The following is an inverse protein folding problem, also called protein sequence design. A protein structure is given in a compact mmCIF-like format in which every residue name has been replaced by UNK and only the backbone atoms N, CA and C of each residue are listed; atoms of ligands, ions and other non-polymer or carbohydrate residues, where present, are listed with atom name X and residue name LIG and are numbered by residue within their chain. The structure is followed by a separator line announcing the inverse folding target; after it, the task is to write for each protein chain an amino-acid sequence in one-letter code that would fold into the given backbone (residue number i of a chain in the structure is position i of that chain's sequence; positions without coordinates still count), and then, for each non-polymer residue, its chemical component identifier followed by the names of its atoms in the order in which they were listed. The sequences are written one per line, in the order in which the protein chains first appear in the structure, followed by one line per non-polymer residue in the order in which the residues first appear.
data_IF_672518362463
#
_entry.id   IF_672518362463
#
_cell.length_a   1.000
_cell.length_b   1.000
_cell.length_c   1.000
_cell.angle_alpha   90.00
_cell.angle_beta   90.00
_cell.angle_gamma   90.00
#
_symmetry.space_group_name_H-M   'P 1'
#
loop_
_entity.id
_entity.type
_entity.pdbx_description
1 polymer ?
#
# COMPACT_ATOMS: atom_id res chain seq x y z
N UNK A 1 -14.13 18.03 20.61
CA UNK A 1 -13.63 16.80 19.98
C UNK A 1 -13.08 17.59 18.85
N UNK A 2 -12.07 17.23 18.83
CA UNK A 2 -10.90 17.72 17.58
C UNK A 2 -10.97 16.97 15.86
N UNK A 3 -12.05 17.01 15.57
CA UNK A 3 -12.25 16.35 14.41
C UNK A 3 -10.79 16.00 13.51
N UNK A 4 -10.60 15.34 13.59
CA UNK A 4 -9.51 14.73 12.32
C UNK A 4 -10.21 14.62 10.85
N UNK A 5 -9.17 15.09 9.92
CA UNK A 5 -9.37 15.28 8.54
C UNK A 5 -9.51 13.74 8.06
N UNK A 6 -8.76 12.87 8.60
CA UNK A 6 -8.66 10.96 8.65
C UNK A 6 -9.05 10.27 9.24
N UNK A 7 -9.78 9.60 8.58
CA UNK A 7 -10.41 8.36 9.66
C UNK A 7 -10.02 6.95 8.59
N UNK A 8 -9.96 5.90 9.46
CA UNK A 8 -10.49 4.41 9.07
C UNK A 8 -12.31 4.47 8.87
N UNK A 9 -12.32 4.21 7.52
CA UNK A 9 -13.62 3.50 7.14
C UNK A 9 -13.99 2.16 7.67
N UNK A 10 -15.55 1.67 8.44
CA UNK A 10 -15.72 0.94 8.79
C UNK A 10 -15.57 -0.41 7.70
N UNK A 11 -14.98 -2.14 7.63
CA UNK A 11 -14.28 -2.47 6.99
C UNK A 11 -13.71 -2.20 5.46
N UNK A 12 -13.14 -0.67 5.44
CA UNK A 12 -12.15 -0.80 4.66
C UNK A 12 -10.82 -0.40 5.20
N UNK A 13 -9.82 -1.15 4.80
CA UNK A 13 -8.25 -0.72 4.91
C UNK A 13 -7.63 0.58 4.65
N UNK A 14 -7.45 0.97 5.63
CA UNK A 14 -6.35 2.65 5.11
C UNK A 14 -7.02 3.36 5.17
N UNK A 15 -6.52 4.78 5.40
CA UNK A 15 -6.94 6.03 5.66
C UNK A 15 -7.50 6.72 4.36
N UNK A 16 -8.87 7.91 5.24
CA UNK A 16 -9.82 8.33 4.28
C UNK A 16 -9.95 9.55 4.61
N UNK A 17 -9.90 10.86 3.86
CA UNK A 17 -10.53 11.86 3.96
C UNK A 17 -11.79 11.65 4.25
N UNK A 18 -11.96 12.34 5.67
CA UNK A 18 -13.68 12.88 6.14
C UNK A 18 -13.33 14.36 6.19
N UNK A 19 -14.49 15.09 6.47
CA UNK A 19 -14.75 16.12 7.26
C UNK A 19 -14.31 17.09 6.16
N UNK A 20 -14.20 16.87 4.91
CA UNK A 20 -13.43 18.46 3.97
C UNK A 20 -14.74 18.91 3.82
N UNK A 21 -14.02 19.77 4.32
CA UNK A 21 -15.02 21.27 4.11
C UNK A 21 -14.84 22.18 3.24
N UNK A 22 -16.04 22.37 2.53
CA UNK A 22 -16.46 23.51 1.19
C UNK A 22 -15.54 24.73 1.36
N UNK A 23 -14.72 25.09 0.35
CA UNK A 23 -14.14 26.24 0.53
C UNK A 23 -12.52 26.27 1.51
N UNK A 24 -12.43 25.13 1.76
CA UNK A 24 -10.77 25.10 2.33
C UNK A 24 -9.34 25.04 1.82
N UNK A 25 -8.80 25.00 1.93
CA UNK A 25 -7.44 24.39 1.39
C UNK A 25 -7.60 23.44 0.62
N UNK A 26 -7.88 22.06 1.34
CA UNK A 26 -8.03 20.97 1.12
C UNK A 26 -9.44 20.67 0.08
N UNK A 27 -9.99 21.17 0.16
CA UNK A 27 -11.15 21.18 -0.76
C UNK A 27 -11.02 21.96 -2.26
N UNK A 28 -10.55 22.74 -2.05
CA UNK A 28 -9.87 24.04 -3.19
C UNK A 28 -8.89 23.13 -3.80
N UNK A 29 -8.40 22.42 -3.22
CA UNK A 29 -7.21 21.61 -4.15
C UNK A 29 -7.54 20.17 -4.68
N UNK A 30 -8.82 20.01 -4.44
CA UNK A 30 -9.45 19.07 -5.35
C UNK A 30 -9.99 17.24 -4.53
N UNK A 31 -9.82 17.29 -2.78
CA UNK A 31 -9.54 16.67 -2.34
C UNK A 31 -11.19 16.72 -1.54
N UNK A 32 -12.06 15.36 -1.87
CA UNK A 32 -13.32 15.21 -1.56
C UNK A 32 -13.30 14.26 -0.14
N UNK A 33 -14.28 14.08 0.40
CA UNK A 33 -14.69 12.74 1.40
C UNK A 33 -14.90 11.60 0.80
N UNK A 34 -13.90 10.71 1.52
CA UNK A 34 -13.92 8.98 0.92
C UNK A 34 -12.91 8.88 -0.36
N UNK A 35 -11.85 9.99 -0.15
CA UNK A 35 -10.91 9.91 -0.85
C UNK A 35 -9.75 8.91 -0.07
N UNK A 36 -9.08 8.13 -0.97
CA UNK A 36 -8.26 7.50 0.31
C UNK A 36 -6.42 7.94 0.29
N UNK A 37 -5.98 8.20 1.21
CA UNK A 37 -4.75 8.61 1.06
C UNK A 37 -3.92 7.56 1.21
N UNK A 38 -3.03 7.82 0.02
CA UNK A 38 -1.80 6.75 -0.54
C UNK A 38 -0.70 7.40 -0.01
N UNK A 39 -0.19 8.48 -0.10
CA UNK A 39 1.80 8.64 0.16
C UNK A 39 0.86 10.15 1.12
N UNK A 40 2.33 10.36 1.89
CA UNK A 40 2.26 12.15 2.48
C UNK A 40 3.66 12.60 2.17
N UNK A 41 4.18 13.66 1.07
CA UNK A 41 5.00 13.96 1.35
C UNK A 41 6.15 13.43 0.06
N UNK A 42 5.91 11.92 -0.53
CA UNK A 42 6.06 10.97 -1.09
C UNK A 42 7.10 10.12 -0.81
N UNK A 43 6.30 9.74 0.68
CA UNK A 43 5.94 8.09 0.93
C UNK A 43 4.64 7.54 1.28
N UNK A 44 4.91 6.37 0.66
CA UNK A 44 3.70 5.09 0.94
C UNK A 44 3.53 5.24 2.30
N UNK A 45 2.11 5.78 2.96
CA UNK A 45 1.49 5.58 3.96
C UNK A 45 0.74 4.23 4.31
N UNK A 46 0.11 3.30 3.04
CA UNK A 46 -0.66 2.52 3.73
C UNK A 46 -0.72 1.49 4.61
N UNK A 47 0.77 0.94 4.91
CA UNK A 47 0.93 0.29 6.19
C UNK A 47 1.29 0.95 7.27
N UNK A 48 0.97 2.40 7.35
CA UNK A 48 0.97 3.12 8.25
C UNK A 48 -0.47 3.17 9.61
N UNK A 49 -0.35 3.22 10.84
CA UNK A 49 -1.56 3.71 11.41
C UNK A 49 -1.87 5.12 11.27
N UNK A 50 -3.09 5.29 12.06
CA UNK A 50 -3.83 7.06 12.25
C UNK A 50 -2.52 7.74 12.71
N UNK A 51 -2.43 7.26 13.90
CA UNK A 51 -0.97 8.26 14.59
C UNK A 51 -0.03 8.63 13.94
N UNK A 52 0.70 7.61 13.29
CA UNK A 52 1.94 7.45 12.51
C UNK A 52 1.98 8.27 11.06
N UNK A 53 0.77 8.66 10.63
CA UNK A 53 0.19 9.57 9.64
C UNK A 53 -0.08 11.14 9.88
N UNK A 54 -0.48 11.13 11.14
CA UNK A 54 -0.52 12.93 11.51
C UNK A 54 0.69 13.20 11.94
N UNK A 55 1.39 12.34 12.93
CA UNK A 55 2.75 12.72 12.59
C UNK A 55 3.47 13.32 11.61
N UNK A 56 3.62 12.74 10.39
CA UNK A 56 4.48 12.81 9.75
C UNK A 56 3.77 14.27 8.78
N UNK A 57 1.94 14.21 8.80
CA UNK A 57 1.63 15.46 8.07
C UNK A 57 1.88 16.83 9.09
N UNK A 58 1.91 16.76 10.18
CA UNK A 58 2.52 17.58 11.48
C UNK A 58 4.31 18.19 11.08
N UNK A 59 4.78 16.89 10.56
CA UNK A 59 6.32 17.43 10.33
C UNK A 59 6.04 17.99 9.02
N UNK A 60 5.49 17.75 8.31
CA UNK A 60 4.95 18.49 6.88
C UNK A 60 5.12 20.10 7.27
N UNK A 61 4.54 20.59 8.38
CA UNK A 61 4.73 22.23 8.88
C UNK A 61 3.88 22.52 8.63
N UNK A 62 3.99 23.75 7.37
CA UNK A 62 2.79 24.76 6.90
C UNK A 62 2.32 24.18 5.37
N UNK A 63 3.02 22.71 4.81
CA UNK A 63 2.69 22.89 3.70
C UNK A 63 2.76 21.10 3.23
N UNK A 64 2.04 20.26 3.06
CA UNK A 64 2.09 18.92 2.68
C UNK A 64 1.55 18.38 1.23
N UNK A 65 2.21 17.49 0.78
CA UNK A 65 1.65 17.10 -0.80
C UNK A 65 1.02 15.55 -0.28
N UNK A 66 0.05 15.47 -0.77
CA UNK A 66 -1.10 14.43 -1.00
C UNK A 66 -1.05 13.60 -2.18
N UNK A 67 -0.55 12.59 -2.00
CA UNK A 67 -1.18 11.40 -3.22
C UNK A 67 -2.48 10.48 -2.59
N UNK A 68 -3.50 11.08 -4.09
CA UNK A 68 -5.41 10.46 -3.32
C UNK A 68 -5.52 9.64 -4.48
N UNK A 69 -6.07 8.79 -4.25
CA UNK A 69 -7.00 8.17 -5.08
C UNK A 69 -8.55 8.37 -4.83
N UNK A 70 -9.82 8.54 -5.77
CA UNK A 70 -11.04 8.59 -5.68
C UNK A 70 -11.69 7.61 -5.20
N UNK A 71 -13.02 7.03 -4.58
CA UNK A 71 -13.36 6.12 -4.20
C UNK A 71 -13.52 4.76 -5.46
N UNK A 72 -13.66 5.89 -6.45
CA UNK A 72 -14.60 5.11 -7.18
C UNK A 72 -13.20 4.25 -8.29
N UNK A 73 -12.02 4.88 -8.56
CA UNK A 73 -10.72 4.48 -8.52
C UNK A 73 -10.12 3.55 -7.57
N UNK A 74 -10.37 4.24 -6.60
CA UNK A 74 -9.77 3.33 -5.49
C UNK A 74 -10.67 1.64 -5.11
N UNK A 75 -11.70 1.71 -5.63
CA UNK A 75 -12.45 0.62 -6.26
C UNK A 75 -11.58 -0.41 -7.32
N UNK A 76 -12.05 0.36 -8.63
CA UNK A 76 -11.14 -0.71 -9.40
C UNK A 76 -9.84 -1.25 -9.49
N UNK A 77 -9.11 -0.33 -8.78
CA UNK A 77 -7.99 -0.85 -8.36
C UNK A 77 -7.12 -2.16 -7.81
N UNK A 78 -8.62 -2.44 -6.90
CA UNK A 78 -8.38 -3.44 -5.71
C UNK A 78 -9.51 -4.62 -5.87
N UNK A 79 -9.10 -5.04 -7.10
CA UNK A 79 -10.55 -5.91 -6.81
C UNK A 79 -9.93 -6.75 -8.50
N UNK A 80 -10.21 -8.08 -8.51
CA UNK A 80 -9.82 -9.15 -9.28
C UNK A 80 -11.09 -9.03 -10.07
N UNK A 81 -10.66 -9.27 -10.98
CA UNK A 81 -11.72 -9.18 -12.11
C UNK A 81 -12.77 -10.51 -11.70
N UNK A 82 -13.93 -10.74 -11.44
CA UNK A 82 -14.28 -12.23 -11.76
C UNK A 82 -14.17 -12.96 -12.90
N UNK A 83 -14.02 -14.20 -12.66
CA UNK A 83 -13.91 -15.00 -13.80
C UNK A 83 -12.46 -14.92 -14.34
N UNK A 84 -11.25 -13.30 -14.15
CA UNK A 84 -10.71 -13.10 -15.18
C UNK A 84 -9.24 -14.77 -14.34
N UNK A 85 -8.84 -14.66 -14.88
CA UNK A 85 -7.24 -15.88 -14.92
C UNK A 85 -6.60 -15.39 -13.67
N UNK A 86 -6.35 -14.14 -12.96
CA UNK A 86 -6.01 -13.73 -11.45
C UNK A 86 -7.41 -14.33 -10.64
N UNK A 87 -8.54 -14.19 -10.62
CA UNK A 87 -9.60 -15.25 -9.67
C UNK A 87 -9.50 -15.89 -9.31
N UNK A 88 -9.39 -17.05 -10.92
CA UNK A 88 -8.99 -18.86 -11.09
C UNK A 88 -7.90 -18.94 -10.61
N UNK A 89 -7.01 -18.60 -10.60
CA UNK A 89 -5.60 -18.47 -9.83
C UNK A 89 -5.78 -18.10 -8.12
N UNK A 90 -6.59 -17.94 -8.07
CA UNK A 90 -6.86 -17.79 -6.50
C UNK A 90 -6.51 -16.34 -5.87
N UNK A 91 -6.17 -15.69 -6.60
CA UNK A 91 -5.66 -14.60 -6.39
C UNK A 91 -6.75 -13.22 -5.34
N UNK A 92 -6.61 -12.78 -4.68
CA UNK A 92 -7.43 -12.15 -3.39
C UNK A 92 -7.22 -10.80 -3.60
N UNK A 93 -7.76 -9.53 -3.06
CA UNK A 93 -8.01 -8.29 -3.03
C UNK A 93 -7.00 -8.45 -1.63
N UNK A 94 -6.03 -7.43 -1.69
CA UNK A 94 -4.89 -7.51 -0.67
C UNK A 94 -3.74 -8.58 -0.73
N UNK A 95 -3.39 -9.46 -1.62
CA UNK A 95 -2.65 -9.73 -2.00
C UNK A 95 -1.39 -9.17 -2.49
N UNK A 96 -0.37 -8.93 -1.69
CA UNK A 96 0.70 -8.53 -2.51
C UNK A 96 1.92 -9.23 -3.09
N UNK A 97 1.97 -9.28 -4.28
CA UNK A 97 2.96 -9.86 -5.18
C UNK A 97 4.37 -9.64 -4.82
N UNK A 98 5.18 -10.89 -4.68
CA UNK A 98 6.44 -10.74 -3.44
C UNK A 98 7.15 -11.20 -4.79
N UNK A 99 6.94 -11.82 -6.06
CA UNK A 99 7.55 -12.32 -7.00
C UNK A 99 6.78 -12.84 -8.38
N UNK A 100 8.14 -12.58 -9.41
CA UNK A 100 7.08 -12.66 -10.85
C UNK A 100 7.62 -13.66 -11.24
N UNK A 101 7.12 -14.65 -11.95
CA UNK A 101 8.08 -15.71 -12.78
C UNK A 101 9.71 -16.23 -12.14
N UNK A 102 9.19 -16.23 -10.46
CA UNK A 102 10.39 -16.57 -9.52
C UNK A 102 11.02 -15.54 -9.18
N UNK A 103 11.22 -14.62 -9.81
CA UNK A 103 11.98 -13.00 -9.41
C UNK A 103 11.25 -12.02 -8.36
N UNK A 104 12.47 -11.78 -7.51
CA UNK A 104 11.92 -11.00 -6.61
C UNK A 104 11.45 -9.52 -7.34
N UNK A 105 10.24 -8.88 -6.15
CA UNK A 105 9.75 -7.63 -7.07
C UNK A 105 10.17 -6.62 -5.71
N UNK A 106 10.76 -6.47 -4.53
CA UNK A 106 11.02 -5.98 -3.67
C UNK A 106 11.78 -4.65 -3.85
N UNK A 107 13.02 -4.64 -5.11
CA UNK A 107 13.87 -4.25 -5.20
C UNK A 107 13.76 -3.88 -7.16
N UNK A 108 12.50 -3.96 -7.65
CA UNK A 108 11.73 -3.67 -8.92
C UNK A 108 10.92 -2.09 -9.01
N UNK A 109 11.64 -1.31 -9.92
CA UNK A 109 10.43 -0.25 -9.99
C UNK A 109 9.37 -1.11 -10.60
N UNK A 110 8.15 -0.45 -10.53
CA UNK A 110 6.29 -1.07 -10.89
C UNK A 110 6.79 -0.99 -12.37
N UNK A 111 7.34 -0.24 -13.51
CA UNK A 111 7.50 -0.14 -14.83
C UNK A 111 8.55 -1.53 -15.18
N UNK A 112 9.28 -2.01 -14.34
CA UNK A 112 10.23 -3.57 -14.43
C UNK A 112 9.28 -4.34 -14.62
N UNK A 113 8.43 -4.82 -13.49
CA UNK A 113 7.34 -5.15 -13.08
C UNK A 113 6.33 -5.59 -14.04
N UNK A 114 5.80 -4.31 -14.32
CA UNK A 114 4.94 -4.49 -15.58
C UNK A 114 5.04 -4.98 -16.95
N UNK A 115 6.38 -4.76 -17.12
CA UNK A 115 6.90 -4.82 -18.47
C UNK A 115 7.19 -6.42 -18.55
N UNK A 116 7.56 -6.94 -17.28
CA UNK A 116 7.68 -8.32 -17.09
C UNK A 116 6.24 -9.12 -16.96
N UNK A 117 5.28 -8.36 -16.79
CA UNK A 117 3.71 -9.49 -16.80
C UNK A 117 3.51 -9.29 -18.27
N UNK A 118 3.56 -7.95 -18.94
CA UNK A 118 3.05 -7.78 -20.08
C UNK A 118 4.13 -8.37 -21.26
N UNK A 119 4.91 -9.40 -21.09
CA UNK A 119 6.28 -10.03 -21.88
C UNK A 119 5.57 -11.44 -21.49
N UNK A 120 5.53 -11.88 -20.25
CA UNK A 120 4.19 -12.79 -20.49
C UNK A 120 2.99 -13.20 -21.44
N UNK A 121 3.34 -14.39 -22.47
CA UNK A 121 2.41 -14.20 -23.57
C UNK A 121 0.93 -14.82 -22.83
N UNK A 122 1.25 -16.11 -22.18
CA UNK A 122 0.17 -16.65 -21.90
C UNK A 122 0.13 -17.18 -20.59
N UNK A 123 1.09 -17.41 -19.47
CA UNK A 123 1.16 -17.75 -18.32
C UNK A 123 2.35 -16.66 -17.61
N UNK A 124 2.29 -16.63 -16.64
CA UNK A 124 2.39 -15.58 -15.58
C UNK A 124 1.86 -16.44 -14.12
N UNK A 125 3.30 -16.37 -13.53
CA UNK A 125 3.28 -16.92 -11.91
C UNK A 125 3.46 -15.78 -11.40
N UNK A 126 2.64 -15.35 -9.84
CA UNK A 126 2.73 -14.87 -9.33
C UNK A 126 3.27 -15.49 -7.95
N UNK A 127 4.26 -15.30 -7.07
CA UNK A 127 4.28 -15.31 -5.71
C UNK A 127 3.87 -14.09 -4.96
N UNK A 128 2.41 -14.44 -4.08
CA UNK A 128 1.62 -13.39 -3.45
C UNK A 128 1.77 -13.79 -1.81
N UNK A 129 2.11 -12.21 -1.53
CA UNK A 129 1.55 -13.24 0.35
C UNK A 129 0.69 -12.20 0.55
N UNK A 130 -0.55 -13.16 1.51
CA UNK A 130 -1.96 -12.20 2.26
C UNK A 130 -1.77 -10.98 3.07
N UNK A 131 -2.59 -10.35 3.06
CA UNK A 131 -2.65 -9.14 4.05
C UNK A 131 -1.45 -9.17 5.89
N UNK A 132 -2.32 -10.18 5.63
CA UNK A 132 -1.96 -10.40 7.36
C UNK A 132 -0.44 -10.91 7.44
N UNK A 133 -0.04 -11.83 6.78
CA UNK A 133 1.40 -12.10 6.48
C UNK A 133 2.05 -11.24 6.14
N UNK A 134 1.89 -10.14 5.43
CA UNK A 134 2.67 -9.10 4.55
C UNK A 134 3.01 -7.84 5.59
N UNK A 135 1.45 -7.88 6.90
CA UNK A 135 1.87 -6.83 8.13
C UNK A 135 2.75 -7.60 8.93
N UNK A 136 2.71 -8.62 8.90
CA UNK A 136 3.96 -9.14 10.12
C UNK A 136 5.39 -9.27 9.37
N UNK A 137 5.63 -9.61 8.28
CA UNK A 137 6.38 -9.58 7.81
C UNK A 137 7.17 -7.77 7.68
N UNK A 138 6.24 -7.21 7.61
CA UNK A 138 6.75 -5.36 7.90
C UNK A 138 6.72 -5.05 9.10
N UNK A 139 6.43 -5.74 10.27
CA UNK A 139 6.60 -5.32 11.61
C UNK A 139 7.71 -5.74 12.11
N UNK A 140 7.98 -7.07 11.42
CA UNK A 140 9.21 -8.12 12.09
C UNK A 140 10.32 -7.02 11.10
N UNK A 141 10.68 -6.71 10.16
CA UNK A 141 11.32 -5.90 9.32
C UNK A 141 11.35 -4.55 10.08
N UNK A 142 10.83 -3.82 10.55
CA UNK A 142 10.76 -2.69 11.16
C UNK A 142 11.52 -3.33 12.66
N UNK A 143 11.02 -4.54 13.59
CA UNK A 143 11.77 -4.58 14.46
C UNK A 143 13.24 -4.97 14.44
N UNK A 144 13.71 -6.11 13.60
CA UNK A 144 14.90 -6.11 13.07
C UNK A 144 15.63 -4.58 12.60
N UNK A 145 15.33 -3.76 12.16
CA UNK A 145 15.83 -2.74 12.02
C UNK A 145 16.03 -1.99 13.30
N UNK A 146 15.34 -1.91 14.25
CA UNK A 146 15.37 -1.17 16.00
C UNK A 146 16.17 -1.83 16.45
N UNK A 147 16.40 -3.03 16.04
CA UNK A 147 17.44 -4.37 17.11
C UNK A 147 19.04 -4.56 16.69
N UNK A 148 18.80 -4.41 14.97
CA UNK A 148 20.11 -4.82 14.24
C UNK A 148 21.43 -3.73 14.48
N UNK A 149 21.57 -3.14 15.30
CA UNK A 149 22.96 -3.20 15.43
C UNK A 149 23.99 -4.15 15.67
N UNK A 150 24.52 -4.65 14.17
CA UNK A 150 24.89 -5.74 13.89
C UNK A 150 24.67 -7.05 13.59
N UNK A 151 24.69 -7.91 12.35
CA UNK A 151 24.81 -9.04 11.71
C UNK A 151 23.60 -9.11 11.12
N UNK A 152 23.96 -9.41 9.98
CA UNK A 152 23.24 -9.80 8.88
C UNK A 152 23.20 -11.15 9.03
N UNK A 153 21.68 -11.76 8.39
CA UNK A 153 21.88 -13.41 8.06
C UNK A 153 21.42 -13.76 6.79
N UNK A 154 21.96 -14.51 6.40
CA UNK A 154 21.38 -14.53 4.81
C UNK A 154 20.29 -16.05 4.99
N UNK A 155 19.07 -15.88 4.67
CA UNK A 155 18.39 -17.26 4.77
C UNK A 155 18.58 -18.14 3.40
N UNK A 156 19.69 -18.40 3.32
CA UNK A 156 19.80 -19.67 1.64
C UNK A 156 19.70 -21.15 2.93
N UNK A 157 18.84 -21.43 3.50
CA UNK A 157 18.40 -23.04 3.91
C UNK A 157 17.29 -23.30 4.41
N UNK A 158 16.33 -23.96 3.94
CA UNK A 158 15.45 -24.53 4.14
C UNK A 158 14.73 -25.32 3.47
N UNK A 159 15.24 -26.29 2.72
CA UNK A 159 14.18 -27.54 2.06
C UNK A 159 15.56 -28.80 1.78
N UNK A 160 16.09 -29.55 2.69
CA UNK A 160 16.48 -30.66 2.48
C UNK A 160 16.48 -31.13 4.08
#
# INVERSE_FOLDING_TARGET
MHHSILSVLPGEPGLFMTQVDSGRVAYNAGVRNEDRLLEVNGENIESYTHDEVVEKIKLGGKSVMLLLVDKETDSFYREVDKGSPADKAGLRKMDRVVAVNGTDVDKCSHKQVVDWIRLCDNTCSFLVVDKDTDQMYKQVSHLLTCSLSSSAYNVDNMLR
#
